data_IF_455393946282
#
_entry.id   IF_455393946282
#
_cell.length_a   1.000
_cell.length_b   1.000
_cell.length_c   1.000
_cell.angle_alpha   90.00
_cell.angle_beta   90.00
_cell.angle_gamma   90.00
#
_symmetry.space_group_name_H-M   'P 1'
#
loop_
_entity.id
_entity.type
_entity.pdbx_description
1 polymer ?
#
# COMPACT_ATOMS: atom_id res chain seq x y z
N UNK A 1 26.29 13.38 -59.99
CA UNK A 1 26.93 12.50 -58.95
C UNK A 1 25.62 13.39 -57.55
N UNK A 2 24.44 12.92 -57.63
CA UNK A 2 24.06 13.16 -56.24
C UNK A 2 24.10 12.53 -54.94
N UNK A 3 24.37 13.26 -53.54
CA UNK A 3 24.44 13.01 -52.30
C UNK A 3 23.44 12.96 -51.77
N UNK A 4 22.35 11.90 -51.63
CA UNK A 4 21.14 11.51 -50.47
C UNK A 4 22.10 11.55 -49.27
N UNK A 5 21.82 12.94 -48.67
CA UNK A 5 21.61 13.18 -46.74
C UNK A 5 20.48 12.53 -46.33
N UNK A 6 20.51 11.12 -45.38
CA UNK A 6 19.67 10.56 -45.03
C UNK A 6 19.67 11.14 -43.37
N UNK A 7 18.75 12.17 -43.08
CA UNK A 7 18.55 12.50 -41.31
C UNK A 7 18.21 11.70 -40.39
N UNK A 8 18.74 11.11 -40.12
CA UNK A 8 18.13 9.85 -38.61
C UNK A 8 17.67 11.00 -37.77
N UNK A 9 16.11 11.18 -37.83
CA UNK A 9 15.66 11.53 -36.72
C UNK A 9 15.53 10.88 -35.28
N UNK A 10 16.56 11.19 -34.42
CA UNK A 10 16.80 10.23 -33.36
C UNK A 10 15.23 10.64 -31.94
N UNK A 11 13.90 10.26 -32.39
CA UNK A 11 13.71 10.09 -31.48
C UNK A 11 13.43 9.76 -29.76
N UNK A 12 13.45 11.12 -29.22
CA UNK A 12 14.21 10.70 -27.68
C UNK A 12 13.05 10.16 -27.13
N UNK A 13 12.50 9.16 -26.78
CA UNK A 13 11.29 8.38 -25.97
C UNK A 13 11.70 9.17 -24.28
N UNK A 14 10.79 10.43 -24.61
CA UNK A 14 10.97 10.78 -23.04
C UNK A 14 10.34 10.15 -21.87
N UNK A 15 10.75 8.82 -20.94
CA UNK A 15 10.42 8.33 -20.32
C UNK A 15 10.07 9.35 -19.24
N UNK A 16 8.95 9.99 -19.22
CA UNK A 16 8.43 10.68 -17.72
C UNK A 16 8.28 10.00 -16.17
N UNK A 17 9.77 9.96 -16.16
CA UNK A 17 9.56 9.72 -14.46
C UNK A 17 8.60 10.78 -13.59
N UNK A 18 7.59 9.72 -13.12
CA UNK A 18 6.53 10.10 -12.22
C UNK A 18 7.11 10.05 -11.30
N UNK A 19 7.27 11.41 -10.71
CA UNK A 19 8.64 12.15 -9.61
C UNK A 19 7.72 11.84 -8.78
N UNK A 20 7.68 10.60 -7.38
CA UNK A 20 7.17 10.36 -6.21
C UNK A 20 7.66 11.41 -5.39
N UNK A 21 6.61 12.06 -4.67
CA UNK A 21 7.24 12.93 -3.97
C UNK A 21 7.29 12.20 -2.36
N UNK A 22 7.65 13.03 -1.05
CA UNK A 22 7.41 12.28 0.05
C UNK A 22 6.55 12.72 0.58
N UNK A 23 5.63 12.05 1.32
CA UNK A 23 4.21 11.92 2.13
C UNK A 23 4.83 12.30 3.42
N UNK A 24 3.85 13.47 3.96
CA UNK A 24 3.60 13.95 5.31
C UNK A 24 2.81 12.53 6.13
N UNK A 25 3.17 12.07 7.28
CA UNK A 25 2.58 11.54 8.24
C UNK A 25 1.34 12.23 9.04
N UNK A 26 0.49 11.72 9.31
CA UNK A 26 -0.08 12.33 10.52
C UNK A 26 0.02 12.88 11.86
N UNK A 27 1.64 12.33 11.78
CA UNK A 27 2.47 13.40 13.07
C UNK A 27 2.82 14.27 12.22
N UNK A 28 2.83 14.76 11.28
CA UNK A 28 3.62 16.04 10.64
C UNK A 28 5.21 15.42 9.87
N UNK A 29 5.78 14.31 9.94
CA UNK A 29 6.67 13.97 9.40
C UNK A 29 6.83 13.51 8.35
N UNK A 30 7.65 13.90 7.53
CA UNK A 30 8.10 13.45 6.08
C UNK A 30 8.69 12.16 5.80
N UNK A 31 7.52 11.16 5.14
CA UNK A 31 8.42 9.78 4.73
C UNK A 31 8.46 9.32 3.33
N UNK A 32 9.03 8.78 2.39
CA UNK A 32 9.08 9.12 0.74
C UNK A 32 9.51 7.11 0.85
N UNK A 33 8.34 7.32 0.86
CA UNK A 33 7.69 5.60 0.46
C UNK A 33 8.41 4.59 -1.07
N UNK A 34 8.51 6.15 -2.23
CA UNK A 34 9.10 5.66 -3.05
C UNK A 34 10.96 5.25 -3.38
N UNK A 35 11.80 5.51 -1.87
CA UNK A 35 12.76 5.50 -1.63
C UNK A 35 12.94 4.44 -1.01
N UNK A 36 14.00 3.92 -1.24
CA UNK A 36 15.05 2.85 -0.39
C UNK A 36 14.84 1.59 -0.45
N UNK A 37 16.04 0.96 -0.47
CA UNK A 37 16.35 -0.80 -0.66
C UNK A 37 15.43 -1.66 0.19
N UNK A 38 15.06 -1.07 1.43
CA UNK A 38 14.00 -1.41 2.38
C UNK A 38 12.53 -1.56 1.68
N UNK A 39 12.15 -2.59 2.05
CA UNK A 39 10.75 -2.56 1.50
C UNK A 39 9.50 -1.87 2.47
N UNK A 40 8.94 -1.33 1.58
CA UNK A 40 7.66 -0.49 2.67
C UNK A 40 6.59 -1.09 2.69
N UNK A 41 5.97 -1.82 3.39
CA UNK A 41 4.13 -2.37 3.72
C UNK A 41 3.68 -0.84 3.44
N UNK A 42 2.53 -0.93 2.68
CA UNK A 42 1.06 -0.09 2.32
C UNK A 42 -0.09 -0.97 3.01
N UNK A 43 -0.86 -0.44 3.87
CA UNK A 43 -2.15 -0.83 4.24
C UNK A 43 -2.76 0.41 4.36
N UNK A 44 -3.84 0.08 3.22
CA UNK A 44 -5.40 1.20 2.84
C UNK A 44 -6.34 0.75 3.26
N UNK A 45 -6.46 1.77 3.86
CA UNK A 45 -7.74 1.86 5.36
C UNK A 45 -8.38 3.04 4.92
N UNK A 46 -9.67 3.35 5.26
CA UNK A 46 -10.37 4.48 6.29
C UNK A 46 -10.84 4.08 7.08
N UNK A 47 -11.09 5.30 7.68
CA UNK A 47 -11.32 4.95 9.20
C UNK A 47 -13.11 4.20 9.80
N UNK A 48 -14.03 4.39 8.79
CA UNK A 48 -15.08 3.92 9.09
C UNK A 48 -15.47 2.67 8.23
N UNK A 49 -14.35 2.12 7.67
CA UNK A 49 -14.49 1.09 7.30
C UNK A 49 -14.61 -0.23 8.11
N UNK A 50 -15.80 -1.07 8.56
CA UNK A 50 -15.90 -2.01 9.42
C UNK A 50 -14.83 -3.54 9.03
N UNK A 51 -14.77 -3.53 7.95
CA UNK A 51 -14.09 -4.93 7.60
C UNK A 51 -12.53 -4.38 7.55
N UNK A 52 -12.14 -2.97 7.57
CA UNK A 52 -10.85 -2.31 7.44
C UNK A 52 -10.66 -2.35 9.23
N UNK A 53 -11.19 -1.95 9.78
CA UNK A 53 -10.84 -2.04 11.43
C UNK A 53 -11.02 -3.17 12.07
N UNK A 54 -11.71 -4.38 11.22
CA UNK A 54 -11.78 -6.25 12.20
C UNK A 54 -10.42 -6.61 11.57
N UNK A 55 -9.34 -5.82 10.56
CA UNK A 55 -8.13 -6.55 10.00
C UNK A 55 -6.94 -5.84 11.18
N UNK A 56 -7.33 -5.01 11.70
CA UNK A 56 -6.71 -3.62 12.51
C UNK A 56 -5.47 -4.81 13.27
N UNK A 57 -6.03 -6.02 14.16
CA UNK A 57 -5.41 -6.84 15.38
C UNK A 57 -4.34 -7.23 14.12
N UNK A 58 -4.29 -8.15 13.36
CA UNK A 58 -3.72 -8.44 12.68
C UNK A 58 -2.65 -7.61 11.80
N UNK A 59 -2.92 -6.35 11.58
CA UNK A 59 -2.12 -5.46 10.47
C UNK A 59 -0.87 -5.35 11.87
N UNK A 60 -1.26 -4.97 13.10
CA UNK A 60 -0.86 -4.47 14.29
C UNK A 60 0.67 -5.87 14.35
N UNK A 61 0.35 -7.01 14.37
CA UNK A 61 0.77 -7.82 14.39
C UNK A 61 1.90 -8.47 14.04
N UNK A 62 1.44 -8.49 12.24
CA UNK A 62 2.14 -8.20 11.10
C UNK A 62 3.56 -7.01 11.63
N UNK A 63 3.38 -6.02 11.87
CA UNK A 63 3.77 -4.61 11.98
C UNK A 63 4.99 -4.98 13.01
N UNK A 64 4.61 -5.17 14.30
CA UNK A 64 5.19 -6.35 15.41
C UNK A 64 6.68 -7.31 14.95
N UNK A 65 6.01 -8.26 14.00
CA UNK A 65 6.87 -9.48 13.64
C UNK A 65 7.63 -9.19 12.71
N UNK A 66 7.81 -8.30 12.11
CA UNK A 66 8.34 -7.98 10.77
C UNK A 66 9.11 -6.16 11.25
N UNK A 67 9.13 -5.87 12.54
CA UNK A 67 9.87 -4.29 13.16
C UNK A 67 11.08 -4.70 12.82
N UNK A 68 12.05 -3.47 11.80
CA UNK A 68 12.97 -3.20 11.74
C UNK A 68 13.23 -4.07 10.62
N UNK A 69 12.70 -5.26 9.67
CA UNK A 69 12.94 -5.68 8.81
C UNK A 69 12.28 -5.42 7.93
N UNK A 70 11.05 -4.59 7.10
CA UNK A 70 10.32 -3.23 6.69
C UNK A 70 9.99 -2.30 6.91
N UNK A 71 9.77 -1.31 6.47
CA UNK A 71 8.77 -0.48 6.82
C UNK A 71 7.44 -0.37 6.87
N UNK A 72 6.61 0.21 7.65
CA UNK A 72 4.97 0.05 7.64
C UNK A 72 4.31 1.72 7.31
N UNK A 73 3.24 1.78 6.69
CA UNK A 73 2.61 2.92 6.77
C UNK A 73 1.31 2.59 6.20
N UNK A 74 0.43 2.91 7.35
CA UNK A 74 -1.33 3.43 7.03
C UNK A 74 -1.83 4.42 6.18
N UNK A 75 -2.17 3.89 4.71
CA UNK A 75 -2.36 4.67 3.60
C UNK A 75 -3.81 4.96 4.12
N UNK A 76 -4.64 6.16 4.31
CA UNK A 76 -6.02 6.68 4.61
C UNK A 76 -6.61 7.09 3.43
N UNK A 77 -7.21 6.31 2.31
CA UNK A 77 -7.51 6.91 1.19
C UNK A 77 -8.88 7.58 1.19
N UNK A 78 -10.01 7.62 1.80
CA UNK A 78 -10.93 8.65 2.17
C UNK A 78 -10.40 10.17 1.53
N UNK A 79 -10.92 10.61 0.89
CA UNK A 79 -10.44 12.31 0.56
C UNK A 79 -11.33 13.39 1.27
N UNK A 80 -12.54 12.74 1.96
CA UNK A 80 -13.23 13.46 2.71
C UNK A 80 -12.87 13.30 4.58
N UNK A 81 -11.97 12.29 5.07
CA UNK A 81 -11.39 12.10 6.03
C UNK A 81 -10.52 13.57 6.27
N UNK A 82 -11.01 14.26 8.03
CA UNK A 82 -10.47 15.02 8.46
C UNK A 82 -9.25 14.70 9.31
N UNK A 83 -7.82 15.44 9.33
CA UNK A 83 -6.68 14.72 9.99
C UNK A 83 -7.33 14.64 11.27
N UNK A 84 -8.24 15.01 12.14
CA UNK A 84 -8.36 14.85 13.00
C UNK A 84 -8.72 13.11 13.28
N UNK A 85 -10.04 13.03 12.44
CA UNK A 85 -10.53 12.03 12.45
C UNK A 85 -9.46 10.80 12.43
N UNK A 86 -8.55 11.05 11.56
CA UNK A 86 -7.49 9.70 11.20
C UNK A 86 -6.51 9.53 12.51
N UNK A 87 -6.30 10.81 13.21
CA UNK A 87 -5.63 10.71 14.99
C UNK A 87 -6.43 10.03 15.40
N UNK A 88 -7.69 10.43 15.57
CA UNK A 88 -8.69 9.95 16.10
C UNK A 88 -8.35 8.11 16.33
N UNK A 89 -8.95 7.72 15.17
CA UNK A 89 -8.87 6.28 14.50
C UNK A 89 -7.68 5.31 14.99
N UNK A 90 -6.36 6.48 15.16
CA UNK A 90 -5.09 5.36 15.16
C UNK A 90 -4.95 4.97 16.14
N UNK A 91 -5.53 6.07 17.53
CA UNK A 91 -5.79 6.06 19.14
C UNK A 91 -6.50 5.20 19.37
N UNK A 92 -7.74 5.03 19.66
CA UNK A 92 -8.86 4.32 19.54
C UNK A 92 -8.51 2.92 19.11
N UNK A 93 -7.77 2.56 17.62
CA UNK A 93 -6.87 1.11 17.25
C UNK A 93 -5.87 0.60 17.40
N UNK A 94 -5.27 1.93 18.02
CA UNK A 94 -4.04 1.62 18.47
C UNK A 94 -2.74 1.48 18.03
N UNK A 95 -2.79 2.22 16.63
CA UNK A 95 -2.13 2.13 15.13
C UNK A 95 -0.57 2.98 15.73
N UNK A 96 -0.69 3.86 16.60
CA UNK A 96 0.37 4.51 16.76
C UNK A 96 1.64 4.77 16.07
N UNK A 97 2.10 2.87 16.34
CA UNK A 97 3.38 2.55 15.86
C UNK A 97 3.47 2.49 14.67
N UNK A 98 2.98 2.96 14.07
CA UNK A 98 2.76 2.56 12.74
C UNK A 98 2.60 4.22 11.75
N UNK A 99 3.40 4.26 11.44
CA UNK A 99 2.97 5.93 10.66
C UNK A 99 2.21 5.93 9.77
N UNK A 100 1.25 6.58 9.91
CA UNK A 100 -0.03 7.23 8.93
C UNK A 100 -0.08 8.40 8.04
N UNK A 101 -0.36 8.18 6.87
CA UNK A 101 -0.81 9.16 5.39
C UNK A 101 -1.97 9.28 5.33
N UNK A 102 -2.60 10.72 5.25
CA UNK A 102 -4.06 10.57 4.54
C UNK A 102 -3.45 11.18 3.25
N UNK A 103 -3.64 9.93 2.05
CA UNK A 103 -3.68 10.06 0.50
C UNK A 103 -4.60 10.75 -0.11
N UNK A 104 -5.12 11.63 0.41
CA UNK A 104 -5.96 12.70 -0.03
C UNK A 104 -6.36 12.40 -1.92
N UNK A 105 -5.43 12.68 -2.67
CA UNK A 105 -4.64 12.89 -3.83
C UNK A 105 -5.10 11.07 -4.29
N UNK A 106 -5.04 10.52 -3.52
CA UNK A 106 -4.67 8.46 -4.09
C UNK A 106 -3.45 8.90 -5.32
N UNK A 107 -2.51 9.40 -4.13
CA UNK A 107 -0.89 9.20 -5.10
C UNK A 107 -0.40 7.60 -4.89
N UNK A 108 -0.74 7.32 -3.33
CA UNK A 108 -0.43 6.15 -2.92
C UNK A 108 -1.21 4.71 -3.33
N UNK A 109 -2.69 5.31 -3.36
CA UNK A 109 -3.03 4.35 -4.24
C UNK A 109 -2.93 4.04 -5.74
N UNK A 110 -2.90 4.82 -6.26
CA UNK A 110 -2.35 4.76 -7.96
C UNK A 110 -1.26 4.11 -7.96
N UNK A 111 0.01 4.65 -6.94
CA UNK A 111 1.24 3.71 -7.25
C UNK A 111 1.37 2.29 -7.03
N UNK A 112 0.27 1.84 -5.93
CA UNK A 112 0.07 0.59 -5.62
C UNK A 112 -0.60 -0.05 -6.32
N UNK A 113 -1.97 0.53 -7.15
CA UNK A 113 -3.29 0.17 -7.88
C UNK A 113 -4.10 -0.46 -6.85
N UNK A 114 -4.23 0.33 -5.64
CA UNK A 114 -4.75 -0.34 -4.50
C UNK A 114 -6.35 -0.18 -5.04
N UNK A 115 -7.25 -0.77 -4.51
CA UNK A 115 -8.62 -1.03 -5.67
C UNK A 115 -9.93 -1.02 -3.78
N UNK A 116 -9.53 -1.69 -2.72
CA UNK A 116 -10.16 -2.08 -1.66
C UNK A 116 -9.24 -1.87 -0.29
N UNK A 117 -10.29 -1.27 0.56
CA UNK A 117 -9.75 -1.54 1.78
C UNK A 117 -10.46 -2.87 3.32
N UNK A 118 -9.56 -3.02 3.14
CA UNK A 118 -8.69 -3.22 3.84
C UNK A 118 -7.72 -4.24 2.71
N UNK A 119 -6.57 -3.61 1.31
CA UNK A 119 -5.89 -3.81 0.80
C UNK A 119 -4.28 -3.68 1.29
N UNK A 120 -3.46 -4.85 0.87
CA UNK A 120 -1.80 -4.02 1.26
C UNK A 120 -0.62 -4.19 -0.01
N UNK A 121 0.01 -3.29 -0.12
CA UNK A 121 1.06 -3.25 -1.51
C UNK A 121 2.47 -3.60 -0.53
N UNK A 122 3.61 -4.12 -1.34
CA UNK A 122 4.88 -3.81 -0.86
C UNK A 122 5.43 -3.38 -2.03
N UNK A 123 6.43 -2.06 -1.41
CA UNK A 123 7.36 -1.66 -2.75
C UNK A 123 8.15 -1.44 -2.33
N UNK A 124 9.30 -1.52 -3.61
CA UNK A 124 10.43 -1.43 -3.42
C UNK A 124 11.37 -0.81 -4.32
N UNK A 125 12.10 0.03 -4.07
CA UNK A 125 12.47 1.40 -5.05
C UNK A 125 11.62 1.79 -5.63
N UNK A 126 10.40 2.41 -5.29
CA UNK A 126 9.32 3.19 -5.86
C UNK A 126 8.13 1.79 -7.00
N UNK A 127 8.47 0.60 -6.50
CA UNK A 127 8.18 -0.18 -7.72
C UNK A 127 7.21 -1.54 -6.82
N UNK A 128 5.89 -1.32 -6.88
CA UNK A 128 4.70 -2.37 -6.46
C UNK A 128 5.51 -3.84 -6.71
N UNK A 129 6.03 -4.77 -5.54
CA UNK A 129 6.13 -6.10 -5.92
C UNK A 129 4.88 -6.89 -5.28
N UNK A 130 4.30 -6.03 -4.59
CA UNK A 130 3.06 -7.32 -3.86
C UNK A 130 1.61 -6.18 -4.12
N UNK A 131 0.37 -6.65 -4.30
CA UNK A 131 -0.58 -6.06 -3.92
C UNK A 131 -1.63 -7.23 -3.68
N UNK A 132 -2.55 -6.60 -2.66
CA UNK A 132 -3.82 -7.76 -2.44
C UNK A 132 -4.23 -7.54 -1.10
N UNK A 133 -4.97 -9.09 -1.08
CA UNK A 133 -5.45 -8.78 0.95
C UNK A 133 -3.73 -9.55 1.20
N UNK A 134 -4.82 -9.03 2.90
CA UNK A 134 -3.57 -9.06 4.12
C UNK A 134 -3.85 -10.76 4.43
N UNK A 135 -4.91 -11.84 4.50
CA UNK A 135 -4.82 -12.96 4.68
C UNK A 135 -6.29 -13.39 3.80
N UNK A 136 -6.73 -14.46 4.44
CA UNK A 136 -8.22 -14.56 4.30
C UNK A 136 -9.32 -14.85 5.09
N UNK A 137 -9.10 -14.22 5.99
CA UNK A 137 -10.30 -13.78 7.19
C UNK A 137 -11.48 -13.69 6.93
N UNK A 138 -11.79 -12.98 5.49
CA UNK A 138 -12.99 -12.85 5.15
C UNK A 138 -13.37 -13.79 3.97
N UNK A 139 -14.19 -14.66 3.78
CA UNK A 139 -14.50 -15.62 3.10
C UNK A 139 -15.48 -14.64 1.78
N UNK A 140 -16.37 -13.86 2.12
CA UNK A 140 -17.29 -12.91 1.01
C UNK A 140 -17.30 -11.65 2.51
N UNK A 141 -18.21 -10.38 1.91
CA UNK A 141 -18.15 -9.15 2.87
C UNK A 141 -19.56 -10.01 3.99
N UNK A 142 -18.64 -8.95 5.20
CA UNK A 142 -19.74 -9.90 6.14
C UNK A 142 -19.17 -11.47 6.73
N UNK A 143 -18.80 -12.09 6.14
CA UNK A 143 -18.72 -13.24 6.50
C UNK A 143 -17.25 -13.81 6.62
N UNK A 144 -16.58 -13.40 7.98
CA UNK A 144 -15.81 -14.03 8.64
C UNK A 144 -15.19 -15.29 8.67
N UNK A 145 -14.31 -16.11 8.64
CA UNK A 145 -13.79 -17.34 8.52
C UNK A 145 -13.73 -17.14 10.36
N UNK A 146 -13.94 -18.71 10.92
CA UNK A 146 -12.85 -19.17 12.28
C UNK A 146 -11.95 -19.63 11.98
N UNK A 147 -10.63 -19.95 11.06
CA UNK A 147 -9.50 -20.21 11.07
C UNK A 147 -9.43 -19.40 9.89
N UNK A 148 -8.27 -19.02 9.89
CA UNK A 148 -7.15 -18.21 8.57
C UNK A 148 -6.07 -19.06 8.46
N UNK A 149 -6.37 -19.51 6.97
CA UNK A 149 -5.41 -20.99 6.68
C UNK A 149 -4.13 -20.28 5.20
N UNK A 150 -4.91 -18.91 5.37
CA UNK A 150 -3.77 -18.09 4.01
C UNK A 150 -3.21 -16.89 4.70
N UNK A 151 -2.43 -16.68 4.52
CA UNK A 151 -1.80 -15.49 5.41
C UNK A 151 -0.92 -14.78 3.58
N UNK A 152 -1.71 -14.58 2.78
CA UNK A 152 -0.89 -14.02 2.15
C UNK A 152 0.39 -12.83 2.16
N UNK A 153 -0.23 -12.14 2.53
CA UNK A 153 0.84 -10.88 2.87
C UNK A 153 2.11 -11.10 3.70
N UNK A 154 2.10 -11.84 4.54
CA UNK A 154 3.34 -12.73 5.46
C UNK A 154 4.10 -13.30 4.44
N UNK A 155 3.34 -14.56 3.77
CA UNK A 155 4.46 -14.95 2.74
C UNK A 155 4.64 -14.01 1.61
N UNK A 156 4.14 -13.02 0.93
CA UNK A 156 4.58 -12.38 0.16
C UNK A 156 5.74 -11.31 0.71
N UNK A 157 6.12 -10.90 1.88
CA UNK A 157 6.92 -10.17 2.77
C UNK A 157 8.45 -10.96 3.02
N UNK A 158 8.44 -12.74 3.70
CA UNK A 158 9.17 -13.29 3.87
C UNK A 158 9.56 -13.85 2.33
N UNK A 159 9.00 -13.88 1.18
CA UNK A 159 10.08 -13.96 -0.09
C UNK A 159 10.92 -12.84 -0.37
N UNK A 160 9.84 -11.44 0.13
CA UNK A 160 10.92 -10.12 -0.51
C UNK A 160 12.16 -10.30 0.42
N UNK A 161 11.97 -10.59 1.33
CA UNK A 161 13.12 -10.61 2.41
C UNK A 161 14.10 -11.60 1.90
N UNK A 162 13.45 -12.76 1.51
CA UNK A 162 14.27 -13.97 1.39
C UNK A 162 14.90 -13.31 -0.11
N UNK A 163 15.46 -12.15 -1.00
CA UNK A 163 15.15 -12.05 -2.19
C UNK A 163 14.19 -12.97 -3.28
N UNK A 164 13.43 -13.03 -2.67
CA UNK A 164 12.56 -13.71 -3.95
C UNK A 164 11.78 -13.12 -4.66
N UNK A 165 10.94 -13.45 -5.58
CA UNK A 165 9.37 -12.56 -5.88
C UNK A 165 8.61 -12.43 -5.03
N UNK A 166 7.82 -11.56 -4.93
CA UNK A 166 6.44 -12.36 -4.32
C UNK A 166 5.58 -12.82 -4.86
N UNK A 167 4.75 -13.86 -3.91
CA UNK A 167 3.88 -13.86 -5.10
C UNK A 167 3.03 -13.52 -5.02
N UNK A 168 1.94 -14.09 -6.11
CA UNK A 168 0.63 -13.40 -6.11
C UNK A 168 -0.88 -13.98 -5.01
N UNK A 169 -1.42 -13.35 -4.38
CA UNK A 169 -2.52 -13.51 -3.75
C UNK A 169 -3.37 -14.42 -3.92
N UNK A 170 -3.42 -15.56 -3.60
CA UNK A 170 -4.25 -16.58 -3.65
C UNK A 170 -5.48 -16.18 -3.87
N UNK A 171 -6.21 -15.21 -3.55
CA UNK A 171 -7.53 -14.66 -3.70
C UNK A 171 -7.92 -13.12 -3.94
N UNK A 172 -9.08 -12.34 -3.93
CA UNK A 172 -9.80 -11.36 -3.94
C UNK A 172 -9.66 -10.62 -2.46
N UNK A 173 -8.75 -9.43 -2.43
CA UNK A 173 -9.35 -8.28 -1.31
C UNK A 173 -10.54 -8.75 -1.24
N UNK A 174 -11.33 -8.56 0.27
CA UNK A 174 -12.70 -8.59 0.73
C UNK A 174 -12.93 -7.30 1.69
N UNK A 175 -13.69 -5.95 1.18
CA UNK A 175 -14.04 -5.13 1.53
C UNK A 175 -14.69 -4.00 1.43
N UNK A 176 -14.51 -2.65 1.51
CA UNK A 176 -15.17 -1.27 0.78
C UNK A 176 -14.21 -1.03 -0.27
N UNK A 177 -15.00 -0.19 -1.25
CA UNK A 177 -14.13 0.14 -2.41
C UNK A 177 -13.53 1.34 -2.19
N UNK A 178 -12.51 1.49 -3.02
CA UNK A 178 -11.88 3.13 -2.28
C UNK A 178 -12.31 4.00 -3.59
N UNK A 179 -12.68 5.35 -2.62
CA UNK A 179 -13.71 6.06 -3.85
C UNK A 179 -12.71 6.12 -4.95
N UNK A 180 -13.48 6.68 -5.74
CA UNK A 180 -12.60 7.29 -7.05
C UNK A 180 -12.35 8.60 -6.89
N UNK A 181 -11.64 9.39 -7.28
CA UNK A 181 -11.49 11.61 -7.14
C UNK A 181 -12.56 11.21 -8.46
N UNK A 182 -13.46 12.30 -8.34
CA UNK A 182 -13.69 13.21 -9.63
C UNK A 182 -12.99 14.01 -10.43
#
# INVERSE_FOLDING_TARGET
MRFLIFSTSLLLASTAFLQSAPVKTLAGKSIDPFKGATPIVMFFTTNDCPVANKMVPEIRRISDDYKGKVRFLMVYTDPQSTLQELKTHQEDYQLKSIPGTHDHNHILVRAADAKITPEAAILINGKAVYRGRINNYYENFGKPRRVITQHDLRIAIDAVLAGKPAPAPRGKSIGCYITKLK
#
